data_IF_360213352794
#
_entry.id   IF_360213352794
#
_cell.length_a   1.000
_cell.length_b   1.000
_cell.length_c   1.000
_cell.angle_alpha   90.00
_cell.angle_beta   90.00
_cell.angle_gamma   90.00
#
_symmetry.space_group_name_H-M   'P 1'
#
loop_
_entity.id
_entity.type
_entity.pdbx_description
1 polymer ?
#
# COMPACT_ATOMS: atom_id res chain seq x y z
N UNK A 1 -43.68 57.81 -0.61
CA UNK A 1 -43.37 58.76 -1.07
C UNK A 1 -42.15 58.77 -0.81
N UNK A 2 -41.86 59.87 -1.65
CA UNK A 2 -40.26 60.09 -2.18
C UNK A 2 -39.70 58.65 -3.16
N UNK A 3 -39.77 58.98 -4.73
CA UNK A 3 -38.87 59.60 -5.36
C UNK A 3 -37.43 59.37 -5.20
N UNK A 4 -36.51 59.45 -6.06
CA UNK A 4 -36.27 59.22 -7.74
C UNK A 4 -35.14 59.01 -7.69
N UNK A 5 -34.59 58.42 -8.70
CA UNK A 5 -33.34 59.37 -10.20
C UNK A 5 -32.44 58.26 -10.32
N UNK A 6 -32.20 57.54 -11.40
CA UNK A 6 -30.93 57.13 -11.99
C UNK A 6 -30.23 58.20 -12.43
N UNK A 7 -28.48 57.77 -12.58
CA UNK A 7 -27.50 58.12 -13.49
C UNK A 7 -26.52 56.83 -13.72
N UNK A 8 -26.63 56.74 -14.96
CA UNK A 8 -25.36 56.40 -15.84
C UNK A 8 -24.79 57.47 -16.22
N UNK A 9 -23.28 56.71 -16.51
CA UNK A 9 -22.31 56.96 -17.04
C UNK A 9 -21.07 56.15 -17.64
N UNK A 10 -21.30 56.22 -19.20
CA UNK A 10 -20.27 55.62 -20.11
C UNK A 10 -18.83 55.88 -20.30
N UNK A 11 -17.83 54.71 -20.44
CA UNK A 11 -16.64 55.01 -21.23
C UNK A 11 -15.50 55.68 -20.96
N UNK A 12 -14.69 55.26 -20.61
CA UNK A 12 -13.51 54.99 -21.70
C UNK A 12 -12.04 55.99 -21.65
N UNK A 13 -10.70 54.99 -20.76
CA UNK A 13 -9.63 54.82 -21.58
C UNK A 13 -8.68 54.10 -21.17
N UNK A 14 -7.66 53.82 -22.59
CA UNK A 14 -6.88 52.25 -22.20
C UNK A 14 -6.11 52.94 -21.21
N UNK A 15 -5.35 51.80 -19.98
CA UNK A 15 -3.86 52.11 -20.31
C UNK A 15 -3.66 50.19 -20.19
N UNK A 16 -2.93 49.94 -21.34
CA UNK A 16 -1.74 48.61 -21.65
C UNK A 16 -0.69 48.92 -20.60
N UNK A 17 -0.63 48.12 -19.20
CA UNK A 17 0.42 47.73 -18.48
C UNK A 17 0.55 46.90 -18.67
N UNK A 18 1.48 46.02 -19.93
CA UNK A 18 1.95 44.50 -19.58
C UNK A 18 3.12 44.23 -18.71
N UNK A 19 2.46 43.98 -17.19
CA UNK A 19 2.83 43.51 -16.64
C UNK A 19 3.79 41.93 -16.51
N UNK A 20 5.09 41.99 -17.04
CA UNK A 20 5.66 40.68 -17.37
C UNK A 20 6.12 40.40 -15.77
N UNK A 21 4.73 39.78 -14.60
CA UNK A 21 5.44 39.23 -13.66
C UNK A 21 6.12 37.84 -13.94
N UNK A 22 7.19 37.86 -14.23
CA UNK A 22 8.40 36.92 -14.29
C UNK A 22 7.87 35.61 -13.29
N UNK A 23 7.55 34.22 -13.61
CA UNK A 23 7.85 32.97 -12.97
C UNK A 23 8.27 33.19 -11.92
N UNK A 24 7.30 32.99 -10.10
CA UNK A 24 7.92 32.24 -9.57
C UNK A 24 7.19 31.00 -9.65
N UNK A 25 6.58 30.23 -9.99
CA UNK A 25 6.50 28.79 -9.39
C UNK A 25 7.37 28.83 -8.43
N UNK A 26 6.51 28.53 -7.11
CA UNK A 26 7.07 27.90 -5.56
C UNK A 26 6.45 26.71 -6.01
N UNK A 27 8.23 25.75 -6.50
CA UNK A 27 8.33 24.89 -6.85
C UNK A 27 7.52 24.38 -5.12
N UNK A 28 6.82 23.75 -5.04
CA UNK A 28 6.68 22.61 -4.02
C UNK A 28 7.58 21.91 -3.79
N UNK A 29 9.18 22.13 -3.06
CA UNK A 29 10.18 21.17 -2.86
C UNK A 29 9.11 19.99 -2.05
N UNK A 30 8.72 18.80 -2.88
CA UNK A 30 8.03 17.80 -2.61
C UNK A 30 9.29 17.38 -1.41
N UNK A 31 9.00 17.11 -0.57
CA UNK A 31 10.51 16.21 0.96
C UNK A 31 10.45 14.94 0.14
N UNK A 32 11.44 14.96 -0.66
CA UNK A 32 11.96 13.70 -1.09
C UNK A 32 11.72 12.50 0.16
N UNK A 33 11.08 11.71 -0.60
CA UNK A 33 10.47 10.25 -0.29
C UNK A 33 11.95 9.30 0.24
N UNK A 34 11.46 8.78 1.22
CA UNK A 34 12.85 8.08 1.67
C UNK A 34 12.45 6.71 1.86
N UNK A 35 13.15 5.04 1.05
CA UNK A 35 12.69 3.39 2.07
C UNK A 35 11.54 3.60 1.19
N UNK A 36 10.65 2.34 1.90
CA UNK A 36 9.47 2.36 1.02
C UNK A 36 8.28 2.54 2.04
N UNK A 37 6.85 2.60 1.27
CA UNK A 37 5.70 3.12 2.12
C UNK A 37 5.26 2.00 1.51
N UNK A 38 3.77 1.46 2.41
CA UNK A 38 2.70 1.02 1.91
C UNK A 38 1.59 1.40 2.29
N UNK A 39 0.16 1.45 1.30
CA UNK A 39 -1.01 1.53 1.85
C UNK A 39 -1.91 0.56 1.14
N UNK A 40 -3.25 0.32 1.83
CA UNK A 40 -3.87 -0.53 1.42
C UNK A 40 -5.34 -0.08 1.29
N UNK A 41 -6.14 -0.10 0.19
CA UNK A 41 -7.52 -0.01 0.32
C UNK A 41 -8.77 -1.02 0.09
N UNK A 42 -10.07 -0.84 0.18
CA UNK A 42 -10.96 -1.85 0.44
C UNK A 42 -11.76 -1.32 -0.78
N UNK A 43 -11.92 -2.34 -1.75
CA UNK A 43 -12.58 -2.66 -2.95
C UNK A 43 -14.05 -2.70 -2.72
N UNK A 44 -14.57 -3.08 -1.68
CA UNK A 44 -15.83 -3.26 -1.20
C UNK A 44 -16.56 -4.46 -1.99
N UNK A 45 -15.68 -5.37 -2.20
CA UNK A 45 -16.67 -6.79 -3.00
C UNK A 45 -15.24 -7.87 -2.71
N UNK A 46 -14.52 -7.51 -0.59
CA UNK A 46 -13.86 -8.97 -0.51
C UNK A 46 -12.49 -9.07 -1.19
N UNK A 47 -12.12 -7.58 -1.84
CA UNK A 47 -11.03 -7.71 -2.33
C UNK A 47 -9.97 -6.15 -1.82
N UNK A 48 -8.68 -6.60 -1.60
CA UNK A 48 -7.86 -5.06 -1.07
C UNK A 48 -6.84 -5.30 -1.95
N UNK A 49 -6.72 -4.07 -2.36
CA UNK A 49 -5.45 -3.70 -3.38
C UNK A 49 -4.24 -2.24 -2.28
N UNK A 50 -3.41 -3.45 -2.65
CA UNK A 50 -1.61 -2.56 -2.04
C UNK A 50 -1.22 -2.03 -2.78
N UNK A 51 -0.76 -0.81 -2.55
CA UNK A 51 0.50 0.08 -2.70
C UNK A 51 1.26 0.13 -2.74
N UNK A 52 2.75 -0.03 -3.17
CA UNK A 52 3.86 -0.10 -2.64
C UNK A 52 4.79 0.84 -3.27
N UNK A 53 5.00 1.72 -2.52
CA UNK A 53 6.10 2.44 -3.26
C UNK A 53 7.22 2.66 -3.15
N UNK A 54 8.45 2.54 -3.50
CA UNK A 54 9.75 2.57 -3.59
C UNK A 54 10.39 3.33 -3.61
N UNK A 55 10.91 4.25 -3.10
CA UNK A 55 12.04 5.47 -3.27
C UNK A 55 13.69 5.06 -2.98
N UNK A 56 13.91 4.08 -2.98
CA UNK A 56 15.37 3.10 -2.58
C UNK A 56 15.59 2.69 -4.19
N UNK A 57 16.90 2.17 -4.33
CA UNK A 57 17.28 1.51 -5.52
C UNK A 57 17.25 -0.08 -5.43
N UNK A 58 17.11 -0.94 -4.12
CA UNK A 58 16.90 -2.32 -4.28
C UNK A 58 15.26 -2.58 -4.21
N UNK A 59 15.05 -3.68 -5.26
CA UNK A 59 14.07 -4.75 -5.37
C UNK A 59 13.40 -5.74 -4.57
N UNK A 60 13.91 -5.73 -3.47
CA UNK A 60 13.74 -6.82 -2.35
C UNK A 60 13.09 -6.61 -1.60
N UNK A 61 12.52 -5.08 -1.45
CA UNK A 61 11.20 -4.89 -0.22
C UNK A 61 9.99 -5.87 -0.86
N UNK A 62 9.14 -6.72 0.32
CA UNK A 62 7.89 -6.89 -0.60
C UNK A 62 7.33 -7.13 1.07
N UNK A 63 6.00 -6.89 0.92
CA UNK A 63 5.03 -6.56 1.72
C UNK A 63 4.14 -8.07 2.03
N UNK A 64 4.30 -8.51 3.20
CA UNK A 64 3.09 -9.92 4.37
C UNK A 64 2.16 -9.08 4.51
N UNK A 65 1.39 -10.14 4.62
CA UNK A 65 -0.21 -10.00 5.21
C UNK A 65 -1.03 -11.04 5.92
N UNK A 66 -2.17 -10.83 7.03
CA UNK A 66 -2.63 -11.96 7.33
C UNK A 66 -4.04 -11.47 8.19
N UNK A 67 -4.66 -12.31 8.41
CA UNK A 67 -6.37 -12.22 8.53
C UNK A 67 -5.88 -12.00 10.32
N UNK A 68 -6.80 -11.28 10.76
CA UNK A 68 -7.13 -10.87 12.29
C UNK A 68 -6.50 -12.04 13.06
N UNK A 69 -7.55 -12.88 12.62
CA UNK A 69 -7.50 -14.17 13.87
C UNK A 69 -6.46 -15.27 13.68
N UNK A 70 -5.33 -15.14 12.53
CA UNK A 70 -4.04 -15.79 12.51
C UNK A 70 -2.80 -14.63 13.06
N UNK A 71 -3.21 -13.79 14.06
CA UNK A 71 -2.28 -12.57 14.47
C UNK A 71 -1.84 -13.51 15.84
N UNK A 72 -0.80 -13.47 15.69
CA UNK A 72 0.56 -13.86 17.14
C UNK A 72 1.46 -12.93 16.99
N UNK A 73 1.27 -12.06 18.41
CA UNK A 73 2.57 -10.50 18.66
C UNK A 73 3.68 -11.46 18.65
N UNK A 74 3.94 -12.28 19.39
CA UNK A 74 5.47 -13.35 18.86
C UNK A 74 6.21 -13.09 18.05
N UNK A 75 5.45 -14.04 16.62
CA UNK A 75 5.99 -13.91 15.26
C UNK A 75 5.65 -12.87 15.06
N UNK A 76 4.67 -11.63 15.18
CA UNK A 76 4.66 -10.58 14.49
C UNK A 76 6.03 -9.63 14.90
N UNK A 77 6.55 -9.67 16.15
CA UNK A 77 7.71 -8.92 16.90
C UNK A 77 9.01 -9.40 16.55
N UNK A 78 8.85 -11.06 16.55
CA UNK A 78 10.28 -11.62 16.50
C UNK A 78 11.18 -10.90 15.54
N UNK A 79 12.83 -10.67 16.40
CA UNK A 79 13.33 -10.40 15.40
C UNK A 79 14.20 -11.74 15.26
N UNK A 80 13.85 -12.84 15.37
CA UNK A 80 14.78 -14.08 14.96
C UNK A 80 14.11 -14.94 14.52
N UNK A 81 14.69 -16.11 14.96
CA UNK A 81 13.61 -17.54 14.67
C UNK A 81 12.73 -18.04 16.25
N UNK A 82 11.85 -18.31 16.08
CA UNK A 82 10.86 -18.42 17.41
C UNK A 82 10.06 -19.92 17.21
N UNK A 83 11.08 -20.81 16.79
CA UNK A 83 10.15 -22.45 16.77
C UNK A 83 9.45 -22.58 15.50
N UNK A 84 8.37 -23.67 15.82
CA UNK A 84 7.36 -23.90 15.02
C UNK A 84 6.08 -23.09 14.76
N UNK A 85 6.28 -22.92 13.81
CA UNK A 85 4.69 -21.78 13.11
C UNK A 85 3.83 -22.53 12.61
N UNK A 86 2.61 -21.73 13.14
CA UNK A 86 1.42 -22.66 12.13
C UNK A 86 1.10 -21.34 10.87
N UNK A 87 0.24 -22.21 10.08
CA UNK A 87 0.36 -21.50 8.49
C UNK A 87 -0.86 -20.67 8.78
N UNK A 88 -1.20 -19.53 8.35
CA UNK A 88 -0.02 -19.19 6.85
C UNK A 88 1.95 -19.24 7.39
N UNK A 89 1.69 -18.81 9.25
CA UNK A 89 3.33 -18.47 9.37
C UNK A 89 4.63 -19.03 8.69
N UNK A 90 5.31 -18.72 8.12
CA UNK A 90 6.51 -19.86 8.01
C UNK A 90 7.73 -18.70 8.01
N UNK A 91 9.09 -19.51 8.05
CA UNK A 91 10.59 -18.94 7.35
C UNK A 91 10.43 -18.86 5.66
N UNK A 92 10.65 -18.17 5.44
CA UNK A 92 11.29 -17.51 4.31
C UNK A 92 12.71 -17.51 4.24
N UNK A 93 13.61 -18.06 3.31
CA UNK A 93 15.08 -18.34 2.75
C UNK A 93 15.58 -16.72 2.58
N UNK A 94 16.76 -16.54 3.42
CA UNK A 94 17.01 -15.30 3.55
C UNK A 94 16.33 -14.01 4.70
N UNK A 95 15.21 -14.94 5.14
CA UNK A 95 14.66 -14.14 6.17
C UNK A 95 14.41 -14.84 7.71
N UNK A 96 15.17 -14.04 8.85
CA UNK A 96 15.33 -14.77 9.97
C UNK A 96 14.01 -14.55 10.82
N UNK A 97 12.76 -14.12 10.76
CA UNK A 97 11.78 -14.20 11.03
C UNK A 97 10.76 -14.65 10.28
N UNK A 98 9.41 -14.69 11.44
CA UNK A 98 8.09 -15.24 10.67
C UNK A 98 7.76 -14.26 9.49
N UNK A 99 7.41 -14.57 8.62
CA UNK A 99 6.56 -14.28 7.30
C UNK A 99 4.92 -14.75 7.16
N UNK A 100 4.02 -14.03 6.75
CA UNK A 100 3.09 -14.53 6.69
C UNK A 100 2.45 -14.31 5.03
N UNK A 101 1.56 -14.41 4.72
CA UNK A 101 0.91 -14.38 3.02
C UNK A 101 2.39 -13.44 2.62
N UNK A 102 2.46 -13.52 1.58
CA UNK A 102 2.77 -12.43 0.55
C UNK A 102 1.90 -11.80 -0.22
N UNK A 103 1.86 -10.54 -0.15
CA UNK A 103 0.93 -9.70 -1.23
C UNK A 103 1.67 -10.30 -3.03
N UNK A 104 0.53 -10.74 -3.29
CA UNK A 104 0.42 -11.73 -4.44
C UNK A 104 -0.28 -10.90 -5.72
N UNK A 105 -0.04 -10.98 -7.08
CA UNK A 105 -0.66 -10.55 -8.06
C UNK A 105 -1.34 -11.82 -8.49
N UNK A 106 -2.44 -11.34 -9.77
CA UNK A 106 -2.91 -12.39 -10.03
C UNK A 106 -2.46 -13.36 -10.52
N UNK A 107 -1.63 -13.08 -11.24
CA UNK A 107 -0.68 -14.25 -12.03
C UNK A 107 0.36 -15.02 -10.96
N UNK A 108 0.03 -14.92 -9.97
CA UNK A 108 0.97 -15.62 -8.85
C UNK A 108 2.18 -14.78 -8.52
N UNK A 109 2.59 -13.83 -9.15
CA UNK A 109 3.72 -13.44 -8.74
C UNK A 109 3.76 -12.28 -7.41
N UNK A 110 4.91 -12.48 -6.52
CA UNK A 110 4.71 -11.51 -5.56
C UNK A 110 4.67 -9.99 -5.69
N UNK A 111 4.15 -9.27 -4.89
CA UNK A 111 4.10 -7.61 -5.05
C UNK A 111 5.85 -7.22 -4.69
N UNK A 112 6.57 -6.73 -5.05
CA UNK A 112 7.58 -6.81 -4.63
C UNK A 112 8.19 -4.62 -5.15
N UNK A 113 9.38 -4.43 -4.38
CA UNK A 113 9.56 -3.02 -4.56
C UNK A 113 10.64 -2.42 -6.10
N UNK A 114 9.50 -1.98 -7.14
CA UNK A 114 10.19 -1.53 -8.37
C UNK A 114 11.18 -0.42 -8.59
N UNK A 115 11.60 -0.46 -9.72
CA UNK A 115 12.40 0.25 -9.79
C UNK A 115 12.14 1.31 -10.82
N UNK A 116 11.51 2.74 -11.14
CA UNK A 116 11.85 3.06 -12.42
C UNK A 116 12.58 3.12 -13.62
N UNK A 117 12.00 3.55 -14.89
CA UNK A 117 12.88 3.57 -15.90
C UNK A 117 14.63 3.67 -15.94
N UNK A 118 15.49 3.00 -15.89
CA UNK A 118 17.14 4.33 -15.71
C UNK A 118 17.37 4.13 -14.30
N UNK A 119 16.51 3.89 -13.34
CA UNK A 119 17.38 3.54 -12.20
C UNK A 119 18.51 2.04 -11.75
N UNK A 120 19.39 2.61 -11.69
CA UNK A 120 20.47 0.88 -11.16
C UNK A 120 19.99 0.63 -9.89
N UNK A 121 19.97 -1.00 -10.16
CA UNK A 121 19.22 -1.46 -8.80
C UNK A 121 20.83 -1.92 -8.04
N UNK A 122 20.82 -1.72 -6.55
CA UNK A 122 21.81 -1.51 -5.56
C UNK A 122 22.48 -3.33 -5.84
N UNK A 123 23.47 -3.56 -6.01
CA UNK A 123 24.10 -4.15 -5.70
C UNK A 123 25.32 -4.64 -7.49
N UNK A 124 25.98 -5.57 -7.68
CA UNK A 124 27.02 -5.39 -8.34
C UNK A 124 27.50 -4.35 -8.60
N UNK A 125 28.46 -3.51 -7.49
CA UNK A 125 28.79 -2.02 -7.65
C UNK A 125 28.07 -0.74 -7.29
N UNK A 126 27.05 -1.15 -7.61
CA UNK A 126 25.79 -0.08 -7.55
C UNK A 126 25.95 0.18 -6.08
N UNK A 127 25.99 1.31 -5.37
CA UNK A 127 25.61 1.50 -3.57
C UNK A 127 24.02 1.25 -3.11
N UNK A 128 23.74 1.02 -2.55
CA UNK A 128 22.20 1.33 -1.94
C UNK A 128 22.08 2.82 -1.88
N UNK A 129 21.05 3.16 -2.18
CA UNK A 129 20.48 5.06 -2.21
C UNK A 129 18.67 4.66 -1.62
N UNK A 130 18.90 5.48 -0.43
CA UNK A 130 17.44 5.50 -0.20
C UNK A 130 16.62 6.14 -0.54
N UNK A 131 16.71 7.03 -1.39
CA UNK A 131 16.39 8.42 -1.74
C UNK A 131 16.63 8.54 -3.44
N UNK A 132 16.95 7.10 -4.09
CA UNK A 132 17.40 6.91 -5.64
C UNK A 132 16.44 7.45 -6.66
N UNK A 133 15.16 7.37 -5.91
CA UNK A 133 13.55 7.78 -7.07
C UNK A 133 12.87 8.77 -6.11
N UNK A 134 13.01 9.64 -5.67
CA UNK A 134 12.12 11.22 -5.21
C UNK A 134 10.53 10.90 -5.07
N UNK A 135 10.53 10.69 -6.68
CA UNK A 135 8.86 10.90 -6.74
C UNK A 135 8.17 9.37 -6.23
N UNK A 136 9.27 8.08 -5.95
CA UNK A 136 8.84 6.78 -5.71
C UNK A 136 8.20 6.28 -6.99
N UNK A 137 8.74 4.88 -7.49
CA UNK A 137 8.28 4.30 -7.75
C UNK A 137 7.14 3.01 -7.11
N UNK A 138 6.31 3.19 -7.67
CA UNK A 138 4.63 2.53 -7.19
C UNK A 138 4.38 1.46 -8.34
N UNK A 139 3.90 0.50 -7.47
CA UNK A 139 3.49 -1.04 -8.03
C UNK A 139 2.32 -1.26 -6.86
N UNK A 140 1.26 -1.73 -7.49
CA UNK A 140 -0.01 -2.38 -6.84
C UNK A 140 0.00 -4.01 -6.91
N UNK A 141 -1.19 -4.68 -6.45
CA UNK A 141 -1.24 -6.27 -6.09
C UNK A 141 -3.06 -5.75 -5.74
N UNK A 142 -3.78 -6.31 -6.39
CA UNK A 142 -5.07 -6.70 -5.61
C UNK A 142 -5.48 -8.24 -5.22
N UNK A 143 -5.64 -8.69 -3.83
CA UNK A 143 -5.54 -9.71 -3.24
C UNK A 143 -7.49 -9.69 -2.89
N UNK A 144 -7.67 -10.82 -3.47
CA UNK A 144 -9.41 -11.84 -3.30
C UNK A 144 -9.13 -12.72 -1.88
N UNK A 145 -9.70 -12.12 -0.91
CA UNK A 145 -9.47 -12.52 0.33
C UNK A 145 -10.96 -13.74 0.55
N UNK A 146 -11.28 -14.41 -0.33
CA UNK A 146 -12.27 -15.33 -1.26
C UNK A 146 -11.57 -16.89 -1.35
N UNK A 147 -10.64 -16.10 -2.17
CA UNK A 147 -9.91 -17.06 -2.80
C UNK A 147 -8.67 -17.81 -2.11
N UNK A 148 -8.27 -17.22 -0.97
CA UNK A 148 -7.34 -17.00 -0.34
C UNK A 148 -7.23 -18.79 0.76
N UNK A 149 -5.69 -19.34 -0.34
CA UNK A 149 -5.66 -20.72 0.08
C UNK A 149 -4.44 -21.15 0.84
N UNK A 150 -4.60 -21.94 2.01
CA UNK A 150 -2.88 -22.16 2.67
C UNK A 150 -2.46 -21.83 3.84
N UNK A 151 -3.66 -21.28 4.28
CA UNK A 151 -4.74 -22.71 5.21
C UNK A 151 -5.80 -21.10 4.49
N UNK A 152 -7.16 -21.76 4.06
CA UNK A 152 -8.23 -21.17 3.83
C UNK A 152 -8.80 -19.81 4.62
N UNK A 153 -9.37 -18.76 4.22
CA UNK A 153 -9.67 -17.62 4.85
C UNK A 153 -10.70 -17.67 5.97
N UNK A 154 -10.31 -17.55 7.02
CA UNK A 154 -11.47 -17.21 8.60
C UNK A 154 -12.78 -17.17 7.97
N UNK A 155 -13.46 -17.79 8.46
CA UNK A 155 -15.27 -17.12 8.64
C UNK A 155 -15.47 -15.50 8.57
N UNK A 156 -16.04 -14.28 7.70
CA UNK A 156 -16.22 -13.25 8.00
C UNK A 156 -17.23 -12.79 9.58
N UNK A 157 -16.68 -11.33 9.68
CA UNK A 157 -17.72 -11.17 11.13
C UNK A 157 -19.41 -11.17 10.09
N UNK A 158 -20.09 -11.20 11.30
CA UNK A 158 -21.85 -11.74 11.12
C UNK A 158 -21.87 -10.12 9.59
N UNK A 159 -21.20 -8.97 9.31
CA UNK A 159 -21.45 -7.59 9.41
C UNK A 159 -20.77 -7.88 7.29
N UNK A 160 -20.38 -9.12 7.01
CA UNK A 160 -19.75 -9.24 6.30
C UNK A 160 -18.25 -8.64 5.80
N UNK A 161 -17.48 -8.43 7.17
CA UNK A 161 -16.25 -7.92 7.21
C UNK A 161 -15.08 -8.98 7.29
N UNK A 162 -13.62 -8.63 6.40
CA UNK A 162 -12.59 -9.36 7.47
C UNK A 162 -12.06 -8.21 7.33
N UNK A 163 -10.92 -8.29 9.08
CA UNK A 163 -9.80 -7.30 8.92
C UNK A 163 -8.36 -8.23 8.85
N UNK A 164 -7.85 -7.29 7.91
CA UNK A 164 -6.62 -7.75 7.90
C UNK A 164 -5.25 -6.71 8.07
N UNK A 165 -4.44 -7.36 8.50
CA UNK A 165 -2.32 -6.40 8.45
C UNK A 165 -1.51 -6.75 7.66
N UNK A 166 -1.49 -5.89 7.52
CA UNK A 166 -0.11 -6.16 6.38
C UNK A 166 1.27 -4.71 7.16
N UNK A 167 2.21 -5.54 5.96
CA UNK A 167 3.54 -4.48 6.84
C UNK A 167 4.59 -4.99 5.44
N UNK A 168 5.92 -4.32 5.63
CA UNK A 168 7.02 -4.35 4.59
C UNK A 168 8.04 -4.68 6.22
N UNK A 169 8.32 -6.20 6.15
CA UNK A 169 9.51 -6.38 7.13
C UNK A 169 10.62 -7.16 6.62
N UNK A 170 10.27 -7.44 5.05
CA UNK A 170 11.41 -7.89 4.52
C UNK A 170 12.20 -7.03 3.82
N UNK A 171 13.60 -6.95 3.47
CA UNK A 171 14.37 -5.96 2.44
C UNK A 171 15.65 -5.91 2.84
N UNK A 172 16.67 -5.08 2.38
CA UNK A 172 18.33 -5.15 2.96
C UNK A 172 17.89 -4.68 3.71
N UNK A 173 18.26 -3.37 3.92
CA UNK A 173 17.98 -1.70 4.80
C UNK A 173 17.21 -1.81 6.07
N UNK A 174 17.42 -2.18 7.45
CA UNK A 174 16.42 -1.91 8.36
C UNK A 174 15.42 -1.00 8.31
N UNK A 175 15.78 0.61 8.14
CA UNK A 175 15.28 1.92 8.29
C UNK A 175 14.13 1.99 7.45
N UNK A 176 14.59 1.69 5.84
CA UNK A 176 13.56 1.74 5.22
C UNK A 176 12.69 1.01 5.09
N UNK A 177 12.44 -0.02 5.85
CA UNK A 177 11.30 -1.19 5.83
C UNK A 177 9.98 -0.15 6.48
N UNK A 178 8.74 -0.92 6.74
CA UNK A 178 7.75 -0.59 7.39
C UNK A 178 7.52 -1.58 7.84
N UNK A 179 7.50 -2.17 9.50
CA UNK A 179 7.75 -3.22 10.39
C UNK A 179 6.63 -3.39 10.89
N UNK A 180 6.00 -2.18 11.38
CA UNK A 180 4.77 -1.91 12.05
C UNK A 180 3.70 -2.37 11.69
N UNK A 181 2.93 -3.28 11.63
CA UNK A 181 1.49 -3.90 11.03
C UNK A 181 0.31 -2.73 11.17
N UNK A 182 -0.56 -2.44 9.78
CA UNK A 182 -0.98 -1.36 9.24
C UNK A 182 -2.92 -2.11 9.19
N UNK A 183 -3.42 -1.80 9.69
CA UNK A 183 -4.93 -2.36 9.99
C UNK A 183 -5.84 -1.97 8.59
N UNK A 184 -6.86 -2.82 8.10
CA UNK A 184 -7.38 -2.79 6.93
C UNK A 184 -8.77 -3.56 7.58
N UNK A 185 -9.89 -2.91 7.77
CA UNK A 185 -10.95 -3.75 7.11
C UNK A 185 -11.80 -3.91 5.92
N UNK A 186 -12.18 -4.90 5.44
CA UNK A 186 -12.40 -4.99 4.13
C UNK A 186 -13.70 -5.64 4.61
N UNK A 187 -14.78 -4.76 3.02
CA UNK A 187 -16.36 -5.05 3.19
C UNK A 187 -16.37 -5.93 2.12
N UNK A 188 -17.68 -6.07 1.63
CA UNK A 188 -18.58 -7.40 0.57
C UNK A 188 -17.84 -8.26 1.55
N UNK A 189 -17.75 -9.47 2.18
CA UNK A 189 -17.52 -10.49 2.24
C UNK A 189 -18.13 -11.69 2.63
N UNK A 190 -19.49 -11.09 2.64
CA UNK A 190 -20.41 -12.30 2.79
C UNK A 190 -20.93 -12.46 1.46
N UNK A 191 -20.85 -13.83 1.14
CA UNK A 191 -21.59 -14.67 -0.04
C UNK A 191 -23.23 -14.26 -0.02
N UNK A 192 -23.55 -13.69 -1.16
CA UNK A 192 -25.15 -13.21 -1.85
C UNK A 192 -25.83 -13.82 -1.23
N UNK A 193 -26.24 -14.41 -0.37
CA UNK A 193 -27.10 -15.65 -0.14
C UNK A 193 -27.80 -16.10 0.75
N UNK A 194 -27.34 -15.79 2.38
CA UNK A 194 -27.48 -16.17 3.48
C UNK A 194 -27.14 -17.71 3.73
N UNK A 195 -26.39 -17.62 3.19
CA UNK A 195 -25.80 -19.25 2.92
C UNK A 195 -24.45 -19.37 2.83
N UNK A 196 -23.51 -19.74 3.58
CA UNK A 196 -21.87 -19.74 3.66
C UNK A 196 -21.56 -20.72 2.79
N UNK A 197 -21.15 -20.18 1.60
CA UNK A 197 -20.57 -20.32 0.36
C UNK A 197 -18.91 -20.33 0.92
N UNK A 198 -18.90 -21.37 2.03
CA UNK A 198 -17.33 -21.62 2.38
C UNK A 198 -17.39 -23.19 1.67
N UNK A 199 -16.43 -23.41 0.23
CA UNK A 199 -16.63 -24.26 -0.17
C UNK A 199 -16.91 -25.54 0.46
N UNK A 200 -17.97 -26.22 0.47
CA UNK A 200 -18.65 -27.74 1.07
C UNK A 200 -17.33 -28.54 2.00
N UNK A 201 -17.62 -28.10 3.37
CA UNK A 201 -17.26 -29.09 4.19
C UNK A 201 -18.11 -30.14 4.16
N UNK A 202 -17.24 -31.49 2.83
CA UNK A 202 -17.54 -33.01 3.34
C UNK A 202 -17.04 -33.43 4.27
N UNK A 203 -18.51 -33.47 5.97
CA UNK A 203 -17.40 -34.34 6.64
C UNK A 203 -17.15 -35.80 5.91
#
# INVERSE_FOLDING_TARGET
MNRRITTTLIAGAASLTVAVSTLAGAGNAAAQGKGVEITAVDNKNCTATFTLTNYTNSTFYQPDWWFKQEANQDWINATGNVGDLTAPWRYVNGIPWPMARWVQREDGTKLFSQLAPGVPPAGGGVPYNSSAQPDGFVSTATVNLKTVTNPAPPAPSPEGTQTIYYRIKSGPQTADRRPTPQELVVTGCQSGSGSLDWGSLRF
#
